data_IF_211866354385
#
_entry.id   IF_211866354385
#
_cell.length_a   1.000
_cell.length_b   1.000
_cell.length_c   1.000
_cell.angle_alpha   90.00
_cell.angle_beta   90.00
_cell.angle_gamma   90.00
#
_symmetry.space_group_name_H-M   'P 1'
#
loop_
_entity.id
_entity.type
_entity.pdbx_description
1 polymer ?
#
# COMPACT_ATOMS: atom_id res chain seq x y z
N UNK A 1 -8.71 6.04 -11.49
CA UNK A 1 -7.74 4.81 -12.06
C UNK A 1 -6.95 5.28 -10.68
N UNK A 2 -6.09 4.35 -10.12
CA UNK A 2 -5.53 4.60 -8.52
C UNK A 2 -4.16 5.89 -8.52
N UNK A 3 -4.24 6.54 -9.43
CA UNK A 3 -3.37 7.97 -9.17
C UNK A 3 -4.19 8.95 -9.15
N UNK A 4 -5.40 8.56 -9.35
CA UNK A 4 -6.40 9.79 -8.52
C UNK A 4 -6.83 10.31 -6.93
N UNK A 5 -7.05 8.78 -6.56
CA UNK A 5 -6.65 8.40 -5.16
C UNK A 5 -5.38 8.94 -4.61
N UNK A 6 -4.05 9.20 -5.36
CA UNK A 6 -2.90 9.70 -4.94
C UNK A 6 -2.90 10.99 -5.36
N UNK A 7 -3.54 11.91 -5.82
CA UNK A 7 -3.76 13.34 -6.41
C UNK A 7 -3.72 14.29 -4.93
N UNK A 8 -3.89 13.39 -3.82
CA UNK A 8 -4.68 14.42 -2.59
C UNK A 8 -3.39 14.02 -1.39
N UNK A 9 -2.45 13.04 -1.76
CA UNK A 9 -1.47 12.69 -0.70
C UNK A 9 -0.46 13.73 -0.60
N UNK A 10 -0.21 14.62 -1.81
CA UNK A 10 1.08 15.31 -2.34
C UNK A 10 1.71 14.92 -3.52
N UNK A 11 3.29 15.40 -3.77
CA UNK A 11 4.13 14.85 -4.89
C UNK A 11 3.78 13.50 -4.83
N UNK A 12 3.42 12.50 -5.76
CA UNK A 12 3.55 11.44 -5.66
C UNK A 12 4.54 10.69 -6.71
N UNK A 13 5.45 10.45 -6.90
CA UNK A 13 6.50 9.75 -7.75
C UNK A 13 6.06 8.13 -7.73
N UNK A 14 5.88 7.48 -9.15
CA UNK A 14 5.82 6.12 -9.40
C UNK A 14 7.43 5.85 -9.89
N UNK A 15 7.57 4.00 -9.43
CA UNK A 15 8.81 3.55 -10.09
C UNK A 15 8.40 2.00 -10.25
N UNK A 16 8.93 1.25 -11.24
CA UNK A 16 8.35 -0.21 -11.54
C UNK A 16 8.93 -0.84 -10.18
N UNK A 17 8.03 -2.17 -9.67
CA UNK A 17 8.51 -2.93 -8.33
C UNK A 17 7.50 -4.05 -8.50
N UNK A 18 8.27 -5.37 -8.27
CA UNK A 18 7.25 -6.24 -7.99
C UNK A 18 6.92 -6.88 -9.08
N UNK A 19 6.79 -6.43 -10.20
CA UNK A 19 6.08 -6.38 -11.42
C UNK A 19 4.98 -5.59 -11.74
N UNK A 20 4.73 -4.91 -10.52
CA UNK A 20 3.73 -4.13 -10.86
C UNK A 20 4.44 -2.66 -10.69
N UNK A 21 3.82 -1.43 -9.63
CA UNK A 21 4.19 -0.46 -9.65
C UNK A 21 4.09 0.26 -8.26
N UNK A 22 5.39 0.70 -7.57
CA UNK A 22 5.75 1.50 -6.32
C UNK A 22 5.57 2.46 -6.62
N UNK A 23 4.73 3.59 -5.27
CA UNK A 23 4.40 4.86 -5.26
C UNK A 23 5.02 5.75 -3.91
N UNK A 24 5.95 6.89 -4.56
CA UNK A 24 6.65 7.14 -3.54
C UNK A 24 6.76 8.57 -3.20
N UNK A 25 6.09 9.09 -2.05
CA UNK A 25 6.11 10.42 -1.63
C UNK A 25 7.48 11.20 -1.19
N UNK A 26 7.89 11.78 -1.45
CA UNK A 26 9.44 12.42 -0.53
C UNK A 26 10.54 11.29 -0.70
N UNK A 27 10.58 10.63 -1.36
CA UNK A 27 11.50 9.50 -1.70
C UNK A 27 11.11 8.74 -1.16
N UNK A 28 10.42 8.14 0.11
CA UNK A 28 10.08 6.95 0.88
C UNK A 28 9.05 6.26 -0.08
N UNK A 29 8.62 5.28 -0.56
CA UNK A 29 7.78 4.21 -0.46
C UNK A 29 6.79 3.61 0.62
N UNK A 30 5.56 4.22 -0.52
CA UNK A 30 3.91 4.24 1.20
C UNK A 30 3.11 3.23 0.18
N UNK A 31 3.03 2.85 -0.85
CA UNK A 31 2.37 1.90 -1.76
C UNK A 31 2.31 1.01 -2.21
N UNK A 32 2.21 0.37 -3.29
CA UNK A 32 2.79 -0.57 -4.18
C UNK A 32 0.97 -1.12 -4.90
N UNK A 33 1.07 -1.12 -6.51
CA UNK A 33 0.03 -1.58 -7.15
C UNK A 33 0.58 -2.77 -7.99
N UNK A 34 0.27 -4.03 -7.49
CA UNK A 34 0.83 -5.23 -8.18
C UNK A 34 0.26 -5.50 -9.63
N UNK A 35 0.90 -6.30 -10.31
CA UNK A 35 0.13 -6.53 -11.62
C UNK A 35 -0.71 -7.07 -11.71
N UNK A 36 -1.23 -7.97 -10.53
CA UNK A 36 -3.00 -8.35 -10.85
C UNK A 36 -3.88 -7.16 -10.39
N UNK A 37 -3.95 -5.53 -10.31
CA UNK A 37 -4.68 -4.86 -9.92
C UNK A 37 -4.99 -4.71 -8.26
N UNK A 38 -3.68 -5.58 -7.20
CA UNK A 38 -3.91 -5.14 -5.98
C UNK A 38 -3.31 -4.16 -5.81
N UNK A 39 -3.94 -2.92 -4.68
CA UNK A 39 -3.43 -1.96 -4.31
C UNK A 39 -3.47 -1.97 -2.54
N UNK A 40 -1.72 -1.70 -2.20
CA UNK A 40 -1.42 -2.22 -1.54
C UNK A 40 -0.75 -0.90 0.07
N UNK A 41 -0.70 -0.88 0.72
CA UNK A 41 -0.48 0.20 2.06
C UNK A 41 0.88 -0.63 2.41
N UNK A 42 1.67 0.98 2.64
CA UNK A 42 3.09 0.15 3.38
C UNK A 42 2.35 0.69 4.85
N UNK A 43 2.47 -0.19 5.82
CA UNK A 43 2.99 -0.27 7.64
C UNK A 43 3.91 -0.22 7.88
N UNK A 44 3.83 1.04 8.40
CA UNK A 44 5.35 1.41 9.02
C UNK A 44 4.72 2.15 10.60
N UNK A 45 5.48 1.45 11.69
CA UNK A 45 4.97 1.92 13.24
C UNK A 45 4.04 1.37 13.44
N UNK A 46 2.83 2.22 14.21
CA UNK A 46 1.88 1.38 14.86
C UNK A 46 0.68 1.30 13.57
N UNK A 47 0.89 1.91 12.08
CA UNK A 47 0.29 1.84 10.95
C UNK A 47 0.10 0.13 11.28
N UNK A 48 0.64 -0.47 11.11
CA UNK A 48 0.90 -1.92 11.20
C UNK A 48 -0.39 -2.76 12.10
N UNK A 49 -0.63 -2.40 13.23
CA UNK A 49 -1.86 -2.85 14.09
C UNK A 49 -2.89 -2.38 13.47
N UNK A 50 -2.64 -0.60 12.89
CA UNK A 50 -3.89 -0.36 12.90
C UNK A 50 -4.52 -1.15 11.51
N UNK A 51 -3.96 -1.42 10.41
CA UNK A 51 -4.15 -2.10 9.09
C UNK A 51 -4.98 -3.68 9.71
N UNK A 52 -3.83 -4.42 10.34
CA UNK A 52 -4.75 -5.67 11.33
C UNK A 52 -6.04 -5.65 11.68
N UNK A 53 -6.06 -4.28 12.64
CA UNK A 53 -7.34 -4.43 13.45
C UNK A 53 -9.03 -3.78 12.05
N UNK A 54 -8.60 -3.36 10.84
CA UNK A 54 -9.05 -3.29 9.95
C UNK A 54 -9.41 -4.62 9.10
N UNK A 55 -8.57 -5.19 9.66
CA UNK A 55 -8.80 -6.69 8.97
C UNK A 55 -8.37 -6.88 7.20
N UNK A 56 -7.60 -5.76 7.13
CA UNK A 56 -6.58 -5.63 5.92
C UNK A 56 -5.69 -6.92 5.72
N UNK A 57 -5.38 -7.56 4.61
CA UNK A 57 -4.66 -8.49 4.72
C UNK A 57 -3.32 -8.61 4.51
N UNK A 58 -2.40 -8.26 5.35
CA UNK A 58 -0.76 -8.64 5.15
C UNK A 58 -0.11 -9.37 3.79
N UNK A 59 0.45 -8.95 3.31
CA UNK A 59 0.93 -9.38 1.83
C UNK A 59 2.21 -10.19 2.54
N UNK A 60 2.00 -11.34 1.83
CA UNK A 60 3.22 -12.50 2.00
C UNK A 60 3.74 -13.40 1.04
N UNK A 61 5.71 -12.36 0.97
CA UNK A 61 5.83 -12.94 -0.45
C UNK A 61 6.90 -14.24 -0.44
N UNK A 62 5.98 -15.01 -1.10
CA UNK A 62 6.87 -16.28 -0.87
C UNK A 62 7.79 -16.73 -2.57
N UNK A 63 8.83 -17.12 -1.91
CA UNK A 63 10.17 -16.47 -3.00
C UNK A 63 10.04 -18.75 -3.11
N UNK A 64 10.70 -19.06 -4.39
CA UNK A 64 10.67 -20.29 -4.85
C UNK A 64 11.74 -20.95 -4.00
N UNK A 65 11.85 -21.79 -3.04
CA UNK A 65 13.14 -22.47 -2.45
C UNK A 65 13.49 -21.77 -1.15
N UNK A 66 12.49 -20.34 -0.81
CA UNK A 66 12.61 -20.03 0.82
C UNK A 66 11.60 -19.92 1.26
N UNK A 67 11.69 -19.56 2.80
CA UNK A 67 10.47 -19.17 3.32
C UNK A 67 10.10 -18.38 3.29
N UNK A 68 8.42 -18.02 3.24
CA UNK A 68 7.66 -16.90 3.25
C UNK A 68 7.99 -15.90 4.14
N UNK A 69 8.37 -14.43 3.71
CA UNK A 69 8.38 -13.23 4.34
C UNK A 69 7.31 -12.55 4.12
N UNK A 70 6.69 -11.84 5.52
CA UNK A 70 6.01 -10.98 5.67
C UNK A 70 6.44 -9.71 5.23
N UNK A 71 5.89 -9.06 4.13
CA UNK A 71 6.35 -7.78 3.86
C UNK A 71 5.23 -6.82 4.84
N UNK A 72 5.86 -5.65 4.60
CA UNK A 72 5.46 -4.39 5.67
C UNK A 72 4.42 -3.72 4.21
N UNK A 73 3.03 -4.54 3.94
CA UNK A 73 2.20 -4.30 3.42
C UNK A 73 0.93 -5.12 3.37
N UNK A 74 0.06 -4.26 3.33
CA UNK A 74 -1.18 -4.34 3.63
C UNK A 74 -2.24 -4.30 2.51
N UNK A 75 -2.95 -5.10 1.70
CA UNK A 75 -4.00 -5.42 0.59
C UNK A 75 -5.51 -4.13 1.18
N UNK A 76 -5.32 -3.43 0.47
CA UNK A 76 -6.90 -2.42 0.32
C UNK A 76 -7.87 -3.58 0.10
N UNK A 77 -8.87 -3.48 0.99
CA UNK A 77 -10.06 -4.29 1.28
C UNK A 77 -10.81 -3.60 -0.42
N UNK A 78 -11.26 -4.26 -1.22
CA UNK A 78 -12.54 -3.80 -2.32
C UNK A 78 -13.02 -2.87 -1.90
N UNK A 79 -13.82 -2.62 -0.82
CA UNK A 79 -14.69 -1.38 -0.85
C UNK A 79 -14.27 -0.31 -0.21
N UNK A 80 -13.05 0.06 -0.16
CA UNK A 80 -11.82 0.97 -0.40
C UNK A 80 -11.67 1.43 -1.49
N UNK A 81 -11.68 0.47 -2.51
CA UNK A 81 -11.61 0.85 -4.47
C UNK A 81 -12.59 1.44 -4.35
N UNK A 82 -13.93 0.97 -3.85
CA UNK A 82 -15.07 1.53 -4.14
C UNK A 82 -15.49 3.42 -3.62
N UNK A 83 -14.78 3.19 -2.31
CA UNK A 83 -14.62 4.31 -1.55
C UNK A 83 -13.44 5.72 -1.69
N UNK A 84 -13.56 6.01 -3.04
CA UNK A 84 -12.09 7.02 -3.00
C UNK A 84 -11.69 7.77 -1.76
N UNK A 85 -12.30 8.32 -0.86
CA UNK A 85 -11.78 9.27 0.08
C UNK A 85 -11.51 7.98 1.21
N UNK A 86 -12.12 7.13 1.79
CA UNK A 86 -11.51 6.26 2.79
C UNK A 86 -10.03 5.34 2.22
N UNK A 87 -10.08 5.32 0.80
CA UNK A 87 -8.46 5.30 0.47
C UNK A 87 -7.03 6.04 0.72
N UNK A 88 -8.07 7.51 0.31
CA UNK A 88 -7.04 8.83 0.23
C UNK A 88 -7.10 8.58 2.27
N UNK A 89 -7.21 8.37 3.04
CA UNK A 89 -7.56 8.72 4.13
C UNK A 89 -6.47 7.74 4.75
N UNK A 90 -6.51 6.52 4.32
CA UNK A 90 -5.70 5.14 4.86
C UNK A 90 -4.05 5.52 4.43
N UNK A 91 -3.70 5.86 3.03
CA UNK A 91 -2.58 6.79 2.51
C UNK A 91 -1.87 7.62 2.93
N UNK A 92 -3.14 8.66 3.47
CA UNK A 92 -2.61 9.87 4.26
C UNK A 92 -1.95 9.60 5.57
N UNK A 93 -2.63 8.48 6.11
CA UNK A 93 -2.45 7.94 7.14
C UNK A 93 -0.65 6.89 7.42
N UNK A 94 -0.84 6.27 6.39
CA UNK A 94 0.28 5.49 5.94
C UNK A 94 1.62 6.43 6.07
N UNK A 95 1.61 7.57 4.81
CA UNK A 95 2.71 8.37 5.12
C UNK A 95 2.57 8.59 6.05
N UNK A 96 2.24 9.11 7.01
CA UNK A 96 2.32 10.46 8.46
C UNK A 96 2.84 9.50 9.26
N UNK A 97 3.19 8.07 8.83
CA UNK A 97 3.88 6.74 9.79
C UNK A 97 5.03 6.55 9.33
N UNK A 98 5.72 6.59 7.92
CA UNK A 98 7.07 6.62 7.01
C UNK A 98 8.11 7.41 8.10
#
# INVERSE_FOLDING_TARGET
>A
MALDLMRDVGPVTTRRMFGGMGFYIDGQIFALLMSDGRLMLKGAGDMQARFDALGMVRWTYQRPGQKPAAMPYWELPDSALDDPDEATDLARQAIACL
#
